data_IF_129760341757
#
_entry.id   IF_129760341757
#
_cell.length_a   1.000
_cell.length_b   1.000
_cell.length_c   1.000
_cell.angle_alpha   90.00
_cell.angle_beta   90.00
_cell.angle_gamma   90.00
#
_symmetry.space_group_name_H-M   'P 1'
#
loop_
_entity.id
_entity.type
_entity.pdbx_description
1 polymer ?
#
# COMPACT_ATOMS: atom_id res chain seq x y z
N UNK A 1 8.85 12.66 10.31
CA UNK A 1 9.59 12.54 9.47
C UNK A 1 9.34 12.00 8.15
N UNK A 2 9.03 12.54 6.93
CA UNK A 2 9.01 11.86 5.80
C UNK A 2 9.65 11.13 5.09
N UNK A 3 9.33 9.58 5.70
CA UNK A 3 10.24 8.60 5.06
C UNK A 3 10.68 8.71 3.47
N UNK A 4 12.48 8.56 3.76
CA UNK A 4 13.83 8.83 2.49
C UNK A 4 13.19 7.71 1.38
N UNK A 5 12.66 6.54 1.68
CA UNK A 5 12.72 5.76 0.84
C UNK A 5 11.52 5.47 0.10
N UNK A 6 11.92 5.02 -1.53
CA UNK A 6 11.03 5.15 -2.75
C UNK A 6 10.33 4.05 -2.35
N UNK A 7 8.81 4.33 -3.38
CA UNK A 7 8.04 2.60 -4.01
C UNK A 7 9.04 2.36 -4.42
N UNK A 8 8.32 1.02 -5.39
CA UNK A 8 9.34 0.50 -6.76
C UNK A 8 8.70 1.43 -8.17
N UNK A 9 9.62 1.18 -9.04
CA UNK A 9 9.08 1.95 -10.09
C UNK A 9 7.87 1.85 -10.83
N UNK A 10 7.28 2.67 -11.46
CA UNK A 10 5.79 2.65 -11.45
C UNK A 10 4.92 2.30 -10.76
N UNK A 11 5.21 2.32 -9.28
CA UNK A 11 4.17 2.38 -7.79
C UNK A 11 3.37 3.16 -7.64
N UNK A 12 2.73 3.74 -7.53
CA UNK A 12 1.73 4.92 -6.76
C UNK A 12 1.41 4.76 -5.85
N UNK A 13 1.64 5.63 -4.46
CA UNK A 13 1.09 5.27 -3.29
C UNK A 13 -0.43 5.88 -3.42
N UNK A 14 -1.44 4.96 -2.80
CA UNK A 14 -2.68 4.89 -2.70
C UNK A 14 -3.46 5.68 -1.37
N UNK A 15 -2.83 4.94 -0.61
CA UNK A 15 -3.25 5.07 1.26
C UNK A 15 -1.96 4.84 2.07
N UNK A 16 -2.40 6.06 3.06
CA UNK A 16 -1.37 4.96 4.27
C UNK A 16 -1.96 5.09 5.52
N UNK A 17 -2.22 4.22 6.42
CA UNK A 17 -2.63 3.99 7.90
C UNK A 17 -1.60 3.27 8.57
N UNK A 18 -1.35 4.45 9.29
CA UNK A 18 0.10 3.84 10.52
C UNK A 18 1.47 3.40 9.46
N UNK A 19 1.11 2.11 9.84
CA UNK A 19 2.87 1.86 9.43
C UNK A 19 2.46 0.73 7.81
N UNK A 20 1.19 0.88 7.99
CA UNK A 20 0.71 0.36 6.16
C UNK A 20 0.36 1.25 4.89
N UNK A 21 0.96 1.02 3.53
CA UNK A 21 0.07 1.59 2.58
C UNK A 21 0.01 0.94 1.95
N UNK A 22 -1.51 1.08 1.08
CA UNK A 22 -1.88 0.70 -0.15
C UNK A 22 -0.93 1.28 -1.80
N UNK A 23 -0.79 0.03 -2.12
CA UNK A 23 -0.04 0.76 -3.05
C UNK A 23 -0.60 0.03 -4.41
N UNK A 24 -0.52 0.99 -5.76
CA UNK A 24 -0.85 0.63 -7.42
C UNK A 24 0.45 0.67 -7.86
N UNK A 25 0.24 -0.55 -8.66
CA UNK A 25 1.47 -1.21 -9.42
C UNK A 25 0.72 -1.58 -10.83
N UNK A 26 1.74 -1.87 -12.40
CA UNK A 26 1.36 -2.42 -12.94
C UNK A 26 1.78 -4.05 -12.92
N UNK A 27 1.15 -4.97 -13.29
CA UNK A 27 1.60 -6.62 -13.62
C UNK A 27 0.27 -6.66 -15.07
N UNK A 28 1.32 -7.11 -16.00
CA UNK A 28 1.24 -7.51 -17.03
C UNK A 28 -0.06 -6.34 -17.77
N UNK A 29 0.50 -5.36 -18.02
CA UNK A 29 -0.21 -4.09 -18.29
C UNK A 29 -1.46 -3.77 -17.85
N UNK A 30 -2.04 -4.73 -16.23
CA UNK A 30 -3.19 -4.10 -15.80
C UNK A 30 -2.96 -3.60 -14.68
N UNK A 31 -3.91 -2.87 -13.93
CA UNK A 31 -3.66 -2.27 -12.69
C UNK A 31 -3.72 -3.43 -11.77
N UNK A 32 -2.35 -3.43 -10.54
CA UNK A 32 -2.56 -4.61 -9.61
C UNK A 32 -1.96 -3.64 -8.33
N UNK A 33 -3.12 -3.87 -7.15
CA UNK A 33 -3.51 -3.32 -6.08
C UNK A 33 -2.42 -4.14 -4.80
N UNK A 34 -1.41 -3.56 -3.87
CA UNK A 34 -0.93 -4.37 -3.13
C UNK A 34 -1.08 -3.62 -1.79
N UNK A 35 -1.65 -4.30 -0.25
CA UNK A 35 -0.75 -3.80 0.73
C UNK A 35 0.72 -4.30 1.71
N UNK A 36 1.34 -3.12 1.64
CA UNK A 36 2.75 -3.17 2.34
C UNK A 36 2.82 -2.74 3.76
N UNK A 37 3.63 -3.38 4.53
CA UNK A 37 3.45 -2.86 5.83
C UNK A 37 5.02 -2.25 6.31
N UNK A 38 5.38 -1.58 6.36
CA UNK A 38 6.47 -0.48 6.96
C UNK A 38 6.72 -0.82 8.32
N UNK A 39 8.32 -0.76 8.59
CA UNK A 39 8.77 -0.46 9.64
C UNK A 39 9.86 0.38 9.61
N UNK A 40 10.51 1.05 10.62
CA UNK A 40 11.00 1.87 11.24
C UNK A 40 11.89 1.52 12.18
N UNK A 41 13.22 0.69 11.25
CA UNK A 41 14.16 0.28 12.90
C UNK A 41 15.37 1.32 12.33
N UNK A 42 16.07 1.40 13.83
CA UNK A 42 17.23 2.70 13.30
C UNK A 42 18.73 2.20 12.67
N UNK A 43 18.26 0.67 12.29
CA UNK A 43 19.40 0.31 11.15
C UNK A 43 18.98 -0.49 10.04
N UNK A 44 17.66 0.61 9.03
CA UNK A 44 18.09 0.83 8.03
C UNK A 44 16.64 -0.17 6.95
N UNK A 45 15.40 -0.65 7.34
CA UNK A 45 13.87 -0.58 7.43
C UNK A 45 14.03 -1.71 6.07
N UNK A 46 12.96 -2.87 6.47
CA UNK A 46 12.56 -3.91 5.21
C UNK A 46 10.86 -3.66 4.64
N UNK A 47 10.84 -3.65 3.26
CA UNK A 47 9.13 -3.69 3.16
C UNK A 47 8.88 -4.89 3.33
N UNK A 48 7.42 -5.59 3.27
CA UNK A 48 7.30 -6.72 3.28
C UNK A 48 5.56 -6.38 2.38
N UNK A 49 5.08 -7.56 1.83
CA UNK A 49 3.77 -7.64 1.05
C UNK A 49 3.18 -8.19 2.36
N UNK A 50 2.38 -7.48 2.94
CA UNK A 50 1.29 -7.83 4.11
C UNK A 50 0.34 -8.80 4.00
N UNK A 51 -0.16 -8.25 2.73
CA UNK A 51 -1.80 -8.89 2.14
C UNK A 51 -1.27 -9.54 0.66
N UNK A 52 -2.40 -9.96 0.37
CA UNK A 52 -2.20 -10.64 -1.13
C UNK A 52 -2.52 -9.15 -1.80
N UNK A 53 -1.91 -9.18 -3.04
CA UNK A 53 -2.10 -8.22 -4.55
C UNK A 53 -3.37 -8.86 -5.28
N UNK A 54 -4.31 -8.06 -5.53
CA UNK A 54 -5.48 -8.31 -6.48
C UNK A 54 -5.23 -6.84 -7.45
N UNK A 55 -6.20 -7.21 -8.88
CA UNK A 55 -6.35 -6.59 -9.90
C UNK A 55 -7.75 -5.81 -9.49
N UNK A 56 -8.62 -5.93 -8.45
CA UNK A 56 -9.20 -5.10 -7.88
C UNK A 56 -8.72 -4.33 -6.70
N UNK A 57 -9.21 -2.96 -6.89
CA UNK A 57 -9.15 -2.22 -5.60
C UNK A 57 -9.56 -2.49 -4.39
N UNK A 58 -11.29 -2.69 -4.21
CA UNK A 58 -12.09 -2.62 -2.96
C UNK A 58 -11.54 -3.75 -2.44
N UNK A 59 -11.03 -5.02 -2.83
CA UNK A 59 -10.74 -6.10 -2.23
C UNK A 59 -9.48 -5.98 -1.51
N UNK A 60 -8.43 -4.80 -2.01
CA UNK A 60 -6.90 -4.88 -1.48
C UNK A 60 -7.33 -3.66 -0.34
N UNK A 61 -8.20 -2.83 -0.76
CA UNK A 61 -8.51 -1.51 0.40
C UNK A 61 -9.38 -2.57 1.84
N UNK A 62 -10.57 -3.47 1.23
CA UNK A 62 -10.94 -4.18 2.72
C UNK A 62 -9.68 -4.72 3.36
N UNK A 63 -9.04 -5.39 2.36
CA UNK A 63 -7.85 -6.17 3.48
C UNK A 63 -6.82 -5.01 4.36
N UNK A 64 -6.65 -3.88 3.79
CA UNK A 64 -5.87 -2.76 4.30
C UNK A 64 -6.75 -2.49 5.89
N UNK A 65 -8.38 -2.04 5.43
CA UNK A 65 -9.14 -1.84 6.00
C UNK A 65 -9.20 -2.60 7.78
N UNK A 66 -9.06 -4.28 7.52
CA UNK A 66 -9.63 -5.66 8.11
C UNK A 66 -7.82 -5.27 8.78
N UNK A 67 -6.63 -5.42 8.27
CA UNK A 67 -5.71 -5.32 8.74
C UNK A 67 -5.74 -4.46 10.06
N UNK A 68 -5.76 -2.87 9.92
CA UNK A 68 -5.56 -1.54 10.41
C UNK A 68 -7.09 -1.45 11.42
N UNK A 69 -7.80 -1.71 10.98
CA UNK A 69 -9.47 -1.78 11.76
C UNK A 69 -9.83 -0.38 11.53
N UNK A 70 -9.01 0.49 10.52
CA UNK A 70 -9.60 2.10 9.94
C UNK A 70 -10.17 1.71 8.79
N UNK A 71 -11.41 2.42 8.44
CA UNK A 71 -11.57 2.76 6.94
C UNK A 71 -10.84 4.04 6.45
N UNK A 72 -10.83 3.57 5.25
CA UNK A 72 -10.28 4.13 3.93
C UNK A 72 -11.44 5.59 3.53
N UNK A 73 -11.35 6.15 3.17
CA UNK A 73 -11.98 7.51 2.62
C UNK A 73 -10.98 7.04 1.20
N UNK A 74 -11.79 6.42 0.33
CA UNK A 74 -11.18 6.62 -0.98
C UNK A 74 -10.75 7.60 -1.14
N UNK A 75 -9.90 7.94 -1.85
CA UNK A 75 -9.85 9.30 -2.64
C UNK A 75 -10.36 9.48 -3.76
N UNK A 76 -11.11 10.46 -4.00
CA UNK A 76 -12.25 11.05 -5.22
C UNK A 76 -11.12 11.33 -5.85
N UNK A 77 -10.87 9.90 -7.02
CA UNK A 77 -10.07 10.38 -8.03
C UNK A 77 -10.42 11.53 -8.82
N UNK A 78 -10.15 12.94 -8.88
CA UNK A 78 -10.78 13.84 -9.37
C UNK A 78 -10.10 14.15 -11.05
#
# INVERSE_FOLDING_TARGET
MNPKKKLPEDSEKLAEIGRYLLVKSTLNKEPYYQVYEFFEAKDGRRYWARGGGSSEFETVKTELERITGRKIKTPTTV
#
